data_IF_042998503984
#
_entry.id   IF_042998503984
#
_cell.length_a   1.000
_cell.length_b   1.000
_cell.length_c   1.000
_cell.angle_alpha   90.00
_cell.angle_beta   90.00
_cell.angle_gamma   90.00
#
_symmetry.space_group_name_H-M   'P 1'
#
loop_
_entity.id
_entity.type
_entity.pdbx_description
1 polymer ?
#
# COMPACT_ATOMS: atom_id res chain seq x y z
N UNK A 1 -6.41 -5.35 -6.61
CA UNK A 1 -6.61 -4.09 -7.49
C UNK A 1 -6.95 -3.44 -8.68
N UNK A 2 -7.25 -4.39 -9.87
CA UNK A 2 -7.64 -3.71 -11.16
C UNK A 2 -9.46 -3.46 -10.48
N UNK A 3 -10.26 -4.16 -10.20
CA UNK A 3 -11.55 -3.71 -10.02
C UNK A 3 -11.78 -2.04 -9.16
N UNK A 4 -10.50 -2.04 -8.41
CA UNK A 4 -10.61 -0.84 -7.06
C UNK A 4 -10.34 0.39 -8.36
N UNK A 5 -9.58 -0.16 -9.13
CA UNK A 5 -8.55 1.05 -10.41
C UNK A 5 -9.92 1.63 -11.43
N UNK A 6 -10.29 0.49 -11.46
CA UNK A 6 -11.82 0.73 -12.63
C UNK A 6 -12.54 1.73 -11.94
N UNK A 7 -12.87 1.58 -10.68
CA UNK A 7 -13.65 2.18 -9.64
C UNK A 7 -13.38 3.70 -9.23
N UNK A 8 -11.81 4.00 -9.22
CA UNK A 8 -11.77 4.87 -8.30
C UNK A 8 -10.63 5.49 -8.65
N UNK A 9 -9.88 5.14 -10.26
CA UNK A 9 -9.06 5.96 -10.93
C UNK A 9 -7.58 5.45 -10.49
N UNK A 10 -7.38 4.60 -9.63
CA UNK A 10 -6.01 4.74 -8.54
C UNK A 10 -4.63 4.62 -9.45
N UNK A 11 -4.46 4.15 -10.66
CA UNK A 11 -3.61 4.09 -11.23
C UNK A 11 -3.45 4.91 -12.61
N UNK A 12 -1.95 5.45 -13.18
CA UNK A 12 -2.07 6.71 -13.90
C UNK A 12 -0.40 6.33 -15.19
N UNK A 13 -0.89 6.28 -16.28
CA UNK A 13 0.66 6.35 -16.95
C UNK A 13 1.97 7.20 -16.30
N UNK A 14 2.58 7.11 -16.28
CA UNK A 14 3.81 7.32 -15.15
C UNK A 14 3.77 7.48 -13.48
N UNK A 15 3.09 7.06 -12.85
CA UNK A 15 2.65 6.60 -12.09
C UNK A 15 3.85 6.12 -11.26
N UNK A 16 4.44 5.91 -9.74
CA UNK A 16 5.63 5.26 -8.78
C UNK A 16 4.17 4.82 -8.08
N UNK A 17 4.60 3.34 -8.03
CA UNK A 17 3.39 2.87 -6.97
C UNK A 17 4.27 1.84 -6.09
N UNK A 18 4.17 1.42 -5.02
CA UNK A 18 4.51 0.85 -4.00
C UNK A 18 3.45 -0.33 -3.41
N UNK A 19 3.52 -1.37 -3.17
CA UNK A 19 3.11 -2.73 -3.13
C UNK A 19 3.88 -3.44 -2.20
N UNK A 20 2.74 -2.87 -0.71
CA UNK A 20 3.18 -3.79 0.17
C UNK A 20 2.68 -5.40 0.73
N UNK A 21 2.82 -6.53 0.83
CA UNK A 21 2.77 -7.35 0.68
C UNK A 21 2.47 -7.97 -0.69
N UNK A 22 3.23 -7.82 -1.71
CA UNK A 22 3.02 -7.98 -2.75
C UNK A 22 2.80 -9.64 -3.32
N UNK A 23 3.36 -10.78 -2.84
CA UNK A 23 2.89 -12.29 -3.27
C UNK A 23 1.80 -12.35 -3.21
N UNK A 24 1.33 -13.18 -4.22
CA UNK A 24 2.34 -13.88 -5.46
C UNK A 24 3.08 -12.67 -6.90
N UNK A 25 2.32 -11.98 -6.54
CA UNK A 25 3.07 -10.45 -7.69
C UNK A 25 1.76 -10.31 -8.50
N UNK A 26 0.44 -10.30 -8.11
CA UNK A 26 -0.71 -10.16 -9.38
C UNK A 26 -1.00 -8.65 -9.10
N UNK A 27 -0.71 -7.86 -8.18
CA UNK A 27 -0.99 -6.34 -7.50
C UNK A 27 0.08 -5.55 -8.53
N UNK A 28 1.16 -6.14 -8.75
CA UNK A 28 2.81 -5.54 -9.33
C UNK A 28 2.37 -5.58 -10.84
N UNK A 29 2.05 -6.88 -11.35
CA UNK A 29 1.22 -6.98 -13.03
C UNK A 29 0.55 -6.07 -13.32
N UNK A 30 -0.83 -6.16 -12.30
CA UNK A 30 -1.80 -4.84 -12.73
C UNK A 30 -1.09 -2.96 -12.64
N UNK A 31 -0.07 -3.00 -11.94
CA UNK A 31 0.37 -1.58 -11.61
C UNK A 31 1.32 -1.55 -12.82
N UNK A 32 2.29 -2.19 -12.65
CA UNK A 32 2.77 -2.19 -14.32
C UNK A 32 2.61 -1.94 -15.34
N UNK A 33 1.67 -2.37 -15.56
CA UNK A 33 1.24 -2.61 -17.04
C UNK A 33 0.05 -1.29 -17.22
N UNK A 34 -0.59 -0.85 -15.90
CA UNK A 34 -1.57 0.62 -15.99
C UNK A 34 -0.40 2.08 -16.13
N UNK A 35 0.04 1.59 -14.97
CA UNK A 35 1.49 2.82 -15.17
C UNK A 35 2.67 3.25 -15.89
N UNK A 36 3.25 1.79 -16.95
CA UNK A 36 3.60 1.78 -17.97
C UNK A 36 5.28 1.84 -17.47
N UNK A 37 5.29 0.74 -16.52
CA UNK A 37 7.15 0.63 -16.13
C UNK A 37 7.84 -0.14 -16.59
N UNK A 38 7.58 -0.40 -17.88
CA UNK A 38 7.65 -1.46 -19.32
C UNK A 38 8.47 -0.61 -20.10
N UNK A 39 9.43 0.55 -20.28
CA UNK A 39 9.71 1.21 -21.53
C UNK A 39 8.91 2.69 -21.22
N UNK A 40 8.54 2.80 -20.05
CA UNK A 40 7.35 4.38 -19.63
C UNK A 40 8.53 5.19 -19.14
N UNK A 41 7.82 5.79 -18.31
CA UNK A 41 8.53 6.59 -16.72
C UNK A 41 7.77 5.77 -15.73
N UNK A 42 6.67 4.91 -15.92
CA UNK A 42 6.27 4.24 -14.55
C UNK A 42 7.06 3.58 -13.79
N UNK A 43 7.01 3.53 -12.32
CA UNK A 43 7.53 2.20 -11.59
C UNK A 43 6.93 1.78 -10.58
N UNK A 44 6.87 0.62 -10.34
CA UNK A 44 6.57 -0.35 -9.47
C UNK A 44 7.52 -0.86 -8.41
N UNK A 45 7.11 -0.49 -7.43
CA UNK A 45 8.10 -1.37 -6.35
C UNK A 45 7.30 -2.31 -5.53
N UNK A 46 7.69 -3.25 -4.80
CA UNK A 46 7.35 -4.62 -4.03
C UNK A 46 8.28 -4.95 -2.64
N UNK A 47 7.40 -5.47 -1.83
CA UNK A 47 7.94 -5.67 -0.92
C UNK A 47 7.05 -7.22 -0.69
N UNK A 48 7.63 -7.86 0.31
CA UNK A 48 6.80 -9.37 0.63
C UNK A 48 7.79 -10.74 1.52
N UNK A 49 7.31 -11.06 1.90
CA UNK A 49 8.22 -12.01 3.28
C UNK A 49 8.60 -13.68 2.29
N UNK A 50 7.29 -13.51 1.08
CA UNK A 50 7.78 -14.42 0.77
C UNK A 50 8.15 -14.09 -1.23
N UNK A 51 9.04 -15.21 -1.82
CA UNK A 51 9.61 -14.49 -2.51
C UNK A 51 8.82 -14.46 -4.02
N UNK A 52 9.02 -13.24 -4.87
CA UNK A 52 8.37 -13.02 -5.87
C UNK A 52 8.51 -13.44 -7.19
N UNK A 53 8.38 -14.36 -8.39
CA UNK A 53 9.25 -14.48 -9.39
C UNK A 53 9.33 -13.56 -10.20
N UNK A 54 10.36 -12.83 -10.81
CA UNK A 54 10.62 -11.54 -11.29
C UNK A 54 9.84 -10.92 -12.55
N UNK A 55 9.25 -9.66 -12.41
CA UNK A 55 8.20 -9.29 -13.23
C UNK A 55 8.54 -8.17 -14.06
N UNK A 56 8.05 -8.14 -15.20
CA UNK A 56 8.70 -7.00 -15.90
C UNK A 56 8.51 -5.62 -15.19
N UNK A 57 9.23 -4.77 -15.29
CA UNK A 57 8.91 -3.31 -14.56
C UNK A 57 8.72 -3.38 -13.52
N UNK A 58 8.83 -4.35 -12.76
CA UNK A 58 9.05 -4.40 -11.24
C UNK A 58 10.18 -4.53 -10.39
N UNK A 59 10.35 -3.75 -9.54
CA UNK A 59 11.62 -4.02 -8.57
C UNK A 59 11.01 -4.64 -7.01
N UNK A 60 11.31 -5.47 -6.61
CA UNK A 60 10.79 -6.97 -5.48
C UNK A 60 12.00 -6.98 -4.57
N UNK A 61 11.33 -6.52 -2.95
CA UNK A 61 12.90 -7.38 -2.20
C UNK A 61 11.84 -8.26 -1.27
N UNK A 62 11.99 -9.52 -1.30
CA UNK A 62 11.98 -10.43 0.11
C UNK A 62 12.15 -10.11 1.26
N UNK A 63 11.36 -9.65 2.01
CA UNK A 63 11.63 -8.93 3.43
C UNK A 63 10.45 -8.67 4.14
N UNK A 64 10.19 -9.29 5.54
CA UNK A 64 8.86 -8.54 6.10
C UNK A 64 9.42 -7.10 6.46
N UNK A 65 7.97 -6.84 5.82
CA UNK A 65 7.54 -5.50 6.13
C UNK A 65 7.56 -4.86 7.52
N UNK A 66 7.52 -5.77 8.68
CA UNK A 66 7.54 -5.09 9.81
C UNK A 66 9.13 -5.43 10.47
N UNK A 67 10.16 -5.72 9.88
CA UNK A 67 11.47 -5.68 10.43
C UNK A 67 12.14 -4.81 10.23
N UNK A 68 12.90 -4.48 11.59
CA UNK A 68 13.71 -2.77 11.68
C UNK A 68 14.15 -2.37 10.74
N UNK A 69 14.88 -2.86 9.72
CA UNK A 69 15.52 -1.99 8.51
C UNK A 69 14.75 -2.50 7.34
N UNK A 70 13.40 -2.34 7.36
CA UNK A 70 12.48 -2.66 6.17
C UNK A 70 12.14 -1.66 5.62
N UNK A 71 12.00 -0.48 6.13
CA UNK A 71 11.80 0.95 5.59
C UNK A 71 12.57 1.52 5.04
N UNK A 72 14.01 1.26 5.60
CA UNK A 72 15.36 1.85 5.49
C UNK A 72 15.68 1.51 3.76
N UNK A 73 15.44 -0.16 3.81
CA UNK A 73 15.62 -0.37 2.50
C UNK A 73 14.77 0.14 1.57
N UNK A 74 13.14 -0.18 1.98
CA UNK A 74 12.69 0.62 1.03
C UNK A 74 12.62 1.62 0.51
N UNK A 75 12.93 2.68 1.44
CA UNK A 75 13.49 4.05 0.79
C UNK A 75 14.13 4.60 0.64
N UNK A 76 15.34 3.07 0.40
CA UNK A 76 17.04 3.24 -0.81
C UNK A 76 16.64 3.32 -1.47
N UNK A 77 15.50 1.98 -1.92
CA UNK A 77 14.77 1.92 -3.66
C UNK A 77 14.10 2.83 -4.14
N UNK A 78 13.74 3.49 -3.44
CA UNK A 78 13.13 5.12 -4.17
C UNK A 78 13.68 6.06 -4.71
N UNK A 79 13.40 6.59 -5.79
CA UNK A 79 13.89 7.56 -6.37
C UNK A 79 12.84 9.13 -5.95
N UNK A 80 11.74 9.04 -4.84
CA UNK A 80 11.60 9.78 -4.91
C UNK A 80 10.40 10.00 -4.08
N UNK A 81 9.25 10.83 -3.88
CA UNK A 81 7.62 10.21 -3.43
C UNK A 81 7.33 9.42 -4.21
N UNK A 82 6.18 8.59 -3.41
CA UNK A 82 5.29 7.58 -4.41
C UNK A 82 3.76 8.39 -4.77
N UNK A 83 3.47 7.73 -5.73
CA UNK A 83 1.65 8.34 -6.31
C UNK A 83 0.79 7.41 -5.59
N UNK A 84 1.37 6.36 -5.35
CA UNK A 84 0.39 5.43 -4.78
C UNK A 84 1.11 3.93 -3.94
N UNK A 85 0.74 4.30 -2.57
CA UNK A 85 1.17 3.06 -1.89
C UNK A 85 -0.26 1.94 -1.78
N UNK A 86 0.01 1.09 -2.09
CA UNK A 86 -0.88 -0.19 -1.87
C UNK A 86 -0.49 -1.19 -0.85
N UNK A 87 -1.70 -1.66 -0.05
CA UNK A 87 -1.53 -3.13 0.67
C UNK A 87 -1.80 -4.62 0.57
N UNK A 88 -2.19 -5.37 0.51
CA UNK A 88 -2.85 -6.72 0.40
C UNK A 88 -2.36 -7.35 1.93
N UNK A 89 -1.52 -6.96 2.74
CA UNK A 89 -0.84 -7.73 3.64
C UNK A 89 -2.01 -8.13 4.85
N UNK A 90 -1.83 -9.46 4.85
CA UNK A 90 -2.75 -10.44 5.95
C UNK A 90 -1.89 -10.93 7.09
N UNK A 91 -1.93 -10.94 7.97
CA UNK A 91 -1.36 -12.11 9.16
C UNK A 91 -1.77 -13.48 8.83
N UNK A 92 -0.71 -14.35 9.12
CA UNK A 92 -1.26 -15.66 8.95
C UNK A 92 -2.31 -16.14 10.07
N UNK A 93 -3.51 -17.06 9.60
CA UNK A 93 -4.77 -17.09 10.46
C UNK A 93 -4.37 -17.75 11.70
N UNK A 94 -4.16 -17.64 12.82
CA UNK A 94 -4.22 -18.64 13.99
C UNK A 94 -5.53 -19.54 14.00
N UNK A 95 -6.68 -19.25 13.55
CA UNK A 95 -7.70 -19.01 14.00
C UNK A 95 -8.65 -18.19 15.23
N UNK A 96 -7.72 -17.78 16.07
CA UNK A 96 -8.53 -17.18 16.98
C UNK A 96 -8.90 -15.91 16.50
N UNK A 97 -10.29 -15.30 16.15
CA UNK A 97 -10.77 -13.91 15.45
C UNK A 97 -10.25 -13.03 16.07
N UNK A 98 -10.15 -12.39 17.30
CA UNK A 98 -9.07 -11.30 18.15
C UNK A 98 -7.92 -11.10 17.79
N UNK A 99 -7.24 -12.33 18.04
CA UNK A 99 -5.62 -12.36 17.16
C UNK A 99 -5.78 -11.66 15.90
N UNK A 100 -6.16 -12.48 15.14
CA UNK A 100 -5.81 -12.23 13.68
C UNK A 100 -6.07 -10.98 13.37
N UNK A 101 -7.68 -10.65 14.08
CA UNK A 101 -8.08 -8.91 13.55
C UNK A 101 -6.92 -7.61 14.24
N UNK A 102 -6.32 -7.75 15.42
CA UNK A 102 -5.64 -7.22 16.42
C UNK A 102 -4.36 -7.30 15.18
N UNK A 103 -3.61 -8.29 14.53
CA UNK A 103 -2.24 -8.63 13.88
C UNK A 103 -2.55 -8.05 12.55
N UNK A 104 -3.68 -8.34 11.72
CA UNK A 104 -3.90 -7.82 10.54
C UNK A 104 -4.36 -6.25 10.64
N UNK A 105 -4.90 -5.10 12.10
CA UNK A 105 -5.14 -4.35 11.70
C UNK A 105 -4.04 -3.14 11.84
N UNK A 106 -2.28 -4.20 12.76
CA UNK A 106 -1.86 -3.46 13.03
C UNK A 106 -0.99 -3.42 11.81
N UNK A 107 -0.81 -4.30 11.07
CA UNK A 107 -0.26 -4.64 9.80
C UNK A 107 -0.61 -2.95 9.15
N UNK A 108 -1.79 -3.21 8.77
CA UNK A 108 -2.19 -1.68 8.16
C UNK A 108 -2.40 -0.09 8.84
N UNK A 109 -2.32 -0.26 9.91
CA UNK A 109 -1.43 0.67 10.43
C UNK A 109 -0.18 0.79 10.60
N UNK A 110 0.58 0.35 10.22
CA UNK A 110 2.20 0.51 9.72
C UNK A 110 2.14 0.96 8.62
N UNK A 111 1.61 0.18 7.78
CA UNK A 111 1.52 0.34 6.22
C UNK A 111 1.23 1.73 5.47
N UNK A 112 0.24 2.15 6.81
CA UNK A 112 -0.21 3.80 6.93
C UNK A 112 0.64 4.97 7.20
N UNK A 113 1.23 4.42 8.40
CA UNK A 113 2.01 4.80 8.74
C UNK A 113 3.54 5.46 8.08
N UNK A 114 3.87 4.25 7.24
CA UNK A 114 4.89 5.07 6.09
C UNK A 114 4.31 5.29 4.92
N UNK A 115 3.10 5.24 4.40
CA UNK A 115 2.67 5.82 3.21
C UNK A 115 2.32 7.35 3.32
N UNK A 116 1.94 7.46 4.36
CA UNK A 116 1.92 9.32 5.14
C UNK A 116 3.38 10.16 5.25
N UNK A 117 4.46 8.98 5.24
CA UNK A 117 5.82 9.80 4.93
C UNK A 117 6.34 9.46 3.70
N UNK A 118 6.01 8.75 2.95
CA UNK A 118 6.50 8.50 1.21
C UNK A 118 5.47 9.14 0.58
N UNK A 119 4.39 9.26 0.51
CA UNK A 119 3.83 10.03 -0.67
C UNK A 119 3.91 10.90 -1.16
N UNK A 120 3.31 11.41 -2.06
CA UNK A 120 3.42 13.05 -2.94
C UNK A 120 2.08 13.37 -2.15
N UNK A 121 2.38 14.69 -2.05
CA UNK A 121 1.07 15.28 -2.00
C UNK A 121 -0.28 15.27 -3.50
N UNK A 122 -1.52 14.75 -3.05
CA UNK A 122 -2.63 14.42 -3.83
C UNK A 122 -2.70 12.82 -3.95
N UNK A 123 -1.63 11.88 -3.94
CA UNK A 123 -1.01 10.67 -3.80
C UNK A 123 -2.37 9.62 -3.14
N UNK A 124 -2.57 8.47 -3.28
CA UNK A 124 -3.42 7.30 -2.64
C UNK A 124 -2.57 6.49 -2.17
N UNK A 125 -3.30 5.91 -1.11
CA UNK A 125 -3.39 4.85 -0.41
C UNK A 125 -4.48 3.64 -0.32
N UNK A 126 -4.44 3.07 -0.56
CA UNK A 126 -4.86 1.16 -0.20
C UNK A 126 -4.47 0.13 0.14
N UNK A 127 -5.14 -0.06 1.05
CA UNK A 127 -5.00 -1.73 2.44
C UNK A 127 -6.05 -2.30 2.34
N UNK A 128 -5.61 -3.31 2.65
CA UNK A 128 -6.75 -4.69 2.98
C UNK A 128 -7.21 -4.29 4.40
N UNK A 129 -8.19 -4.34 4.79
CA UNK A 129 -8.50 -4.51 6.02
C UNK A 129 -9.67 -5.43 6.98
N UNK A 130 -10.04 -6.08 7.97
CA UNK A 130 -10.27 -7.05 8.39
C UNK A 130 -11.91 -6.63 8.27
N UNK A 131 -12.39 -7.85 8.18
CA UNK A 131 -13.83 -8.30 7.80
C UNK A 131 -14.93 -7.14 8.98
N UNK A 132 -14.28 -7.02 9.89
CA UNK A 132 -14.90 -5.61 10.74
C UNK A 132 -15.09 -4.24 10.76
N UNK A 133 -14.26 -3.81 9.39
CA UNK A 133 -13.86 -2.56 8.86
C UNK A 133 -12.08 -2.50 9.69
N UNK A 134 -11.82 -1.07 8.88
CA UNK A 134 -10.79 -0.36 9.75
C UNK A 134 -11.31 -0.20 11.30
N UNK A 135 -10.39 0.11 12.01
CA UNK A 135 -10.80 0.78 13.62
C UNK A 135 -11.24 2.03 13.22
N UNK A 136 -12.15 2.50 14.74
CA UNK A 136 -12.03 4.03 14.67
C UNK A 136 -10.76 5.47 14.56
N UNK A 137 -9.39 4.81 15.11
CA UNK A 137 -8.15 5.61 15.33
C UNK A 137 -7.95 5.33 14.05
N UNK A 138 -7.77 4.12 13.27
CA UNK A 138 -7.45 4.39 11.60
C UNK A 138 -8.11 4.96 10.37
N UNK A 139 -9.06 5.30 11.07
CA UNK A 139 -10.36 5.87 9.90
C UNK A 139 -10.17 7.91 10.37
N UNK A 140 -9.70 7.74 11.79
CA UNK A 140 -9.48 9.28 11.64
C UNK A 140 -8.48 9.74 11.21
N UNK A 141 -7.27 8.53 11.14
CA UNK A 141 -5.90 8.92 10.99
C UNK A 141 -6.08 8.89 9.10
N UNK A 142 -6.84 8.68 8.59
CA UNK A 142 -7.01 8.24 7.05
C UNK A 142 -7.16 9.87 6.91
N UNK A 143 -8.57 9.93 7.67
CA UNK A 143 -9.57 11.67 6.97
C UNK A 143 -8.80 12.63 7.28
N UNK A 144 -7.98 12.50 8.67
CA UNK A 144 -6.87 13.55 8.43
C UNK A 144 -6.19 13.95 7.52
N UNK A 145 -5.64 12.76 6.93
CA UNK A 145 -4.55 12.59 5.93
C UNK A 145 -4.61 12.76 4.45
N UNK A 146 -6.16 12.48 4.17
CA UNK A 146 -7.11 12.17 2.51
C UNK A 146 -7.98 13.02 2.58
N UNK A 147 -7.99 13.28 1.38
CA UNK A 147 -9.45 14.24 1.18
C UNK A 147 -10.26 13.43 0.82
N UNK A 148 -9.83 12.19 0.52
CA UNK A 148 -11.42 11.00 0.37
C UNK A 148 -10.90 10.17 0.72
N UNK A 149 -12.30 9.53 1.74
CA UNK A 149 -11.81 7.90 2.16
C UNK A 149 -12.66 6.77 2.86
N UNK A 150 -12.73 5.65 1.48
CA UNK A 150 -14.32 4.82 1.55
C UNK A 150 -13.63 3.78 2.09
N UNK A 151 -14.40 2.69 2.72
CA UNK A 151 -14.00 1.17 2.61
C UNK A 151 -14.63 0.84 1.31
N UNK A 152 -14.37 -0.12 0.59
CA UNK A 152 -14.61 -1.17 -0.31
C UNK A 152 -14.79 -2.74 -0.83
N UNK A 153 -15.51 -3.09 -0.79
CA UNK A 153 -15.47 -4.45 -1.00
C UNK A 153 -15.51 -4.87 -2.78
N UNK A 154 -14.50 -5.37 -3.16
CA UNK A 154 -14.69 -6.08 -4.48
C UNK A 154 -15.62 -7.05 -4.65
N UNK A 155 -16.25 -6.91 -6.02
CA UNK A 155 -16.98 -8.18 -6.33
C UNK A 155 -16.30 -9.45 -6.33
N UNK A 156 -15.03 -9.75 -6.72
CA UNK A 156 -14.46 -10.22 -6.38
C UNK A 156 -13.98 -11.60 -5.67
N UNK A 157 -14.51 -10.66 -4.39
CA UNK A 157 -14.18 -11.71 -3.48
C UNK A 157 -15.06 -12.80 -3.12
N UNK A 158 -14.07 -14.05 -3.11
CA UNK A 158 -15.05 -15.54 -2.58
C UNK A 158 -15.73 -15.63 -2.10
N UNK A 159 -16.76 -16.23 -2.07
CA UNK A 159 -18.08 -16.41 -1.22
C UNK A 159 -17.76 -16.63 -0.18
N UNK A 160 -16.67 -17.21 0.19
CA UNK A 160 -16.66 -17.76 1.69
C UNK A 160 -15.34 -16.56 2.03
N UNK A 161 -15.08 -15.32 1.88
CA UNK A 161 -14.38 -14.34 2.57
C UNK A 161 -14.78 -12.95 1.65
N UNK A 162 -15.58 -11.99 2.30
CA UNK A 162 -15.70 -10.93 1.62
C UNK A 162 -14.33 -10.06 2.46
N UNK A 163 -13.00 -10.26 1.33
CA UNK A 163 -12.18 -8.97 1.55
C UNK A 163 -12.73 -7.42 1.49
N UNK A 164 -12.23 -7.00 2.54
CA UNK A 164 -12.65 -5.54 2.68
C UNK A 164 -11.52 -4.63 2.81
N UNK A 165 -11.41 -3.67 1.70
CA UNK A 165 -10.12 -2.64 1.96
C UNK A 165 -10.59 -1.29 1.94
N UNK A 166 -9.70 -0.50 2.26
CA UNK A 166 -10.06 1.11 2.64
C UNK A 166 -9.34 1.49 1.22
N UNK A 167 -10.14 2.75 0.62
CA UNK A 167 -9.22 3.60 -0.13
C UNK A 167 -9.37 4.98 0.47
N UNK A 168 -7.92 5.45 0.04
CA UNK A 168 -7.84 6.81 0.22
C UNK A 168 -7.05 7.62 -0.32
N UNK A 169 -7.63 8.76 -0.83
CA UNK A 169 -7.18 9.23 -2.05
C UNK A 169 -6.73 11.21 -2.00
N UNK A 170 -5.82 11.71 -2.63
CA UNK A 170 -5.07 13.13 -2.50
C UNK A 170 -4.79 13.61 -1.04
N UNK A 171 -3.80 12.92 -0.70
CA UNK A 171 -3.37 13.24 0.58
C UNK A 171 -2.78 14.52 0.49
N UNK A 172 -3.09 14.94 1.59
CA UNK A 172 -2.70 16.28 2.36
C UNK A 172 -1.12 16.91 2.08
N UNK A 173 -0.33 16.06 2.26
CA UNK A 173 1.47 16.67 2.04
C UNK A 173 1.69 17.04 4.05
N UNK A 174 1.03 15.81 4.95
CA UNK A 174 1.27 16.72 5.89
C UNK A 174 2.22 16.25 7.21
N UNK A 175 3.32 15.42 7.00
CA UNK A 175 4.43 15.29 6.90
C UNK A 175 5.35 15.63 6.80
N UNK A 176 6.16 16.83 7.24
CA UNK A 176 7.58 17.22 6.42
C UNK A 176 8.09 16.23 7.11
N UNK A 177 9.21 15.12 6.77
CA UNK A 177 10.24 14.38 7.73
C UNK A 177 11.10 15.69 8.36
N UNK A 178 11.37 14.85 9.34
CA UNK A 178 11.96 15.38 10.95
C UNK A 178 13.31 15.25 10.36
N UNK A 179 13.86 15.86 9.18
CA UNK A 179 15.36 15.98 8.83
C UNK A 179 15.42 17.16 7.71
N UNK A 180 15.03 18.47 7.81
CA UNK A 180 15.27 19.50 7.01
C UNK A 180 16.11 20.26 8.45
N UNK A 181 17.21 19.91 8.87
CA UNK A 181 18.50 20.44 9.72
C UNK A 181 19.49 19.80 8.60
N UNK A 182 20.73 20.75 8.18
CA UNK A 182 20.56 22.18 7.81
C UNK A 182 21.82 22.21 6.52
N UNK A 183 21.66 23.25 5.50
CA UNK A 183 22.61 23.64 5.13
C UNK A 183 23.49 24.10 6.02
N UNK A 184 24.64 24.12 5.94
CA UNK A 184 25.98 24.17 6.74
C UNK A 184 27.34 24.41 6.17
#
# INVERSE_FOLDING_TARGET
LQEMDDKYGLLKPGMKVLDLGAAPGGWLQVAAQKVGSVGGDGRVLGIDLLEIEPIAGCETMQMDFLDDDAEEKLLAMMDGPMDLVVSDMAAATTGHKPTDHLRTTHLCECALDFAIRVLAPNGGFVAKVFQGGATGSLMETLKQNFKFVKHVKPNASRKESVELYVVAQGFRGGHKPANSRADG
#
